data_IF_533087929718
#
_entry.id   IF_533087929718
#
_cell.length_a   1.000
_cell.length_b   1.000
_cell.length_c   1.000
_cell.angle_alpha   90.00
_cell.angle_beta   90.00
_cell.angle_gamma   90.00
#
_symmetry.space_group_name_H-M   'P 1'
#
loop_
_entity.id
_entity.type
_entity.pdbx_description
1 polymer ?
#
# COMPACT_ATOMS: atom_id res chain seq x y z
N UNK A 1 5.78 4.34 7.47
CA UNK A 1 5.52 4.19 9.00
C UNK A 1 6.61 3.65 10.11
N UNK A 2 7.28 2.57 9.61
CA UNK A 2 7.76 1.69 10.37
C UNK A 2 8.90 2.89 11.27
N UNK A 3 10.03 3.61 10.22
CA UNK A 3 11.03 3.96 10.39
C UNK A 3 10.70 5.17 11.62
N UNK A 4 9.59 5.55 11.17
CA UNK A 4 9.30 6.92 12.57
C UNK A 4 8.67 6.59 13.42
N UNK A 5 8.07 5.17 13.71
CA UNK A 5 7.75 4.54 14.85
C UNK A 5 8.51 3.94 15.48
N UNK A 6 9.92 3.49 15.17
CA UNK A 6 10.89 3.49 15.53
C UNK A 6 11.86 4.37 16.39
N UNK A 7 12.07 5.45 15.50
CA UNK A 7 12.61 6.37 16.04
C UNK A 7 11.53 7.69 17.19
N UNK A 8 9.99 7.38 17.03
CA UNK A 8 9.62 7.75 18.31
C UNK A 8 9.50 6.61 19.79
N UNK A 9 10.04 5.54 19.05
CA UNK A 9 9.93 4.55 20.47
C UNK A 9 11.29 5.00 21.15
N UNK A 10 12.08 5.27 20.15
CA UNK A 10 13.57 5.68 21.33
C UNK A 10 13.72 7.01 21.41
N UNK A 11 12.74 7.87 21.08
CA UNK A 11 12.44 8.97 22.20
C UNK A 11 11.56 8.82 23.29
N UNK A 12 10.87 8.05 23.43
CA UNK A 12 9.53 7.87 24.57
C UNK A 12 10.44 6.83 25.11
N UNK A 13 10.97 6.26 25.08
CA UNK A 13 12.23 5.38 26.06
C UNK A 13 13.85 6.60 26.36
N UNK A 14 13.44 7.51 25.89
CA UNK A 14 15.25 8.12 26.25
C UNK A 14 16.14 7.61 25.79
N UNK A 15 15.84 6.43 24.61
CA UNK A 15 16.96 5.88 24.26
C UNK A 15 17.81 6.88 23.35
N UNK A 16 19.04 7.16 23.49
CA UNK A 16 19.85 8.33 22.63
C UNK A 16 20.04 7.06 21.65
N UNK A 17 19.50 7.74 20.23
CA UNK A 17 19.94 7.63 18.89
C UNK A 17 20.88 8.78 17.96
N UNK A 18 21.88 7.86 17.96
CA UNK A 18 23.03 8.43 17.12
C UNK A 18 22.45 8.86 15.80
N UNK A 19 23.02 9.52 14.54
CA UNK A 19 23.00 9.35 13.46
C UNK A 19 23.22 7.92 13.06
N UNK A 20 24.09 7.39 13.17
CA UNK A 20 24.74 6.06 12.43
C UNK A 20 23.90 4.75 13.44
N UNK A 21 23.30 5.13 14.42
CA UNK A 21 22.03 4.19 14.82
C UNK A 21 20.83 4.10 14.30
N UNK A 22 20.35 5.36 13.41
CA UNK A 22 19.36 5.88 12.67
C UNK A 22 19.53 5.52 11.51
N UNK A 23 20.52 5.26 10.65
CA UNK A 23 20.91 4.71 9.10
C UNK A 23 21.00 3.24 9.54
N UNK A 24 22.02 2.92 10.25
CA UNK A 24 21.85 1.23 10.70
C UNK A 24 20.49 0.45 10.92
N UNK A 25 19.68 1.39 11.77
CA UNK A 25 18.10 0.83 11.54
C UNK A 25 17.25 1.12 10.49
N UNK A 26 17.48 2.22 9.32
CA UNK A 26 16.82 2.45 8.29
C UNK A 26 17.23 1.87 7.67
N UNK A 27 18.92 1.06 7.48
CA UNK A 27 18.77 -0.04 6.80
C UNK A 27 18.56 -1.15 6.84
N UNK A 28 18.32 -2.11 8.31
CA UNK A 28 17.55 -2.64 8.45
C UNK A 28 16.07 -2.77 8.04
N UNK A 29 15.62 -1.89 8.28
CA UNK A 29 13.68 -1.61 8.03
C UNK A 29 13.65 -1.55 6.33
N UNK A 30 14.88 -1.09 6.08
CA UNK A 30 14.56 -1.13 4.42
C UNK A 30 14.81 -2.29 3.69
N UNK A 31 15.57 -2.88 4.21
CA UNK A 31 16.27 -5.07 4.13
C UNK A 31 15.19 -5.68 4.45
N UNK A 32 14.30 -4.84 5.30
CA UNK A 32 13.03 -6.38 6.04
C UNK A 32 11.64 -5.78 5.34
N UNK A 33 11.79 -4.59 4.76
CA UNK A 33 10.27 -4.60 4.25
C UNK A 33 9.95 -4.94 3.45
N UNK A 34 11.06 -5.62 1.78
CA UNK A 34 10.71 -6.15 1.00
C UNK A 34 9.75 -7.54 1.53
N UNK A 35 9.81 -8.25 3.01
CA UNK A 35 9.52 -9.09 3.18
C UNK A 35 8.10 -8.95 4.24
N UNK A 36 8.12 -7.39 4.56
CA UNK A 36 6.60 -7.37 4.64
C UNK A 36 5.17 -7.00 3.57
N UNK A 37 5.68 -7.13 2.74
CA UNK A 37 4.68 -7.30 1.33
C UNK A 37 3.37 -8.13 1.49
N UNK A 38 3.54 -9.34 2.13
CA UNK A 38 2.71 -10.23 2.19
C UNK A 38 1.15 -10.20 2.80
N UNK A 39 1.46 -9.54 4.14
CA UNK A 39 -0.01 -9.52 4.50
C UNK A 39 -0.17 -8.68 5.31
N UNK A 40 -1.33 -8.02 5.61
CA UNK A 40 -2.05 -6.71 5.93
C UNK A 40 -1.78 -6.85 7.72
N UNK A 41 -1.54 -6.10 8.12
CA UNK A 41 -0.78 -5.70 9.62
C UNK A 41 0.27 -6.75 9.84
N UNK A 42 0.73 -7.06 8.86
CA UNK A 42 2.27 -7.42 8.97
C UNK A 42 3.64 -6.47 9.68
N UNK A 43 3.50 -4.95 9.32
CA UNK A 43 4.35 -4.32 9.84
C UNK A 43 4.91 -3.89 10.97
N UNK A 44 3.60 -4.22 12.07
CA UNK A 44 4.39 -4.64 13.50
C UNK A 44 5.18 -5.71 14.15
N UNK A 45 4.62 -7.08 13.43
CA UNK A 45 5.47 -7.99 13.39
C UNK A 45 7.09 -7.52 13.04
N UNK A 46 7.14 -7.08 11.64
CA UNK A 46 8.11 -6.69 11.30
C UNK A 46 8.97 -5.50 12.23
N UNK A 47 8.32 -4.73 12.82
CA UNK A 47 8.78 -3.31 13.11
C UNK A 47 9.55 -4.28 14.89
N UNK A 48 8.64 -5.35 15.47
CA UNK A 48 9.25 -5.64 16.37
C UNK A 48 10.13 -6.63 16.43
N UNK A 49 10.36 -7.58 15.28
CA UNK A 49 11.69 -8.55 14.74
C UNK A 49 12.72 -7.76 14.50
N UNK A 50 12.64 -6.41 13.99
CA UNK A 50 13.73 -5.38 13.33
C UNK A 50 14.33 -5.06 14.78
N UNK A 51 13.45 -4.35 16.05
CA UNK A 51 13.71 -3.51 17.28
C UNK A 51 14.58 -5.38 18.22
N UNK A 52 14.09 -6.24 17.78
CA UNK A 52 14.92 -7.40 18.61
C UNK A 52 16.08 -7.84 18.43
N UNK A 53 15.88 -7.62 16.97
CA UNK A 53 17.35 -7.60 16.31
C UNK A 53 18.51 -6.67 16.33
N UNK A 54 17.76 -5.44 16.59
CA UNK A 54 18.80 -4.08 16.51
C UNK A 54 19.43 -4.28 18.41
N UNK A 55 18.72 -4.44 18.95
CA UNK A 55 18.90 -4.76 20.92
C UNK A 55 19.46 -3.44 21.32
N UNK A 56 18.86 -2.02 20.80
CA UNK A 56 18.63 -1.03 20.77
C UNK A 56 17.51 -0.34 21.86
N UNK A 57 16.17 -0.91 21.46
CA UNK A 57 15.10 0.05 21.83
C UNK A 57 14.58 -1.15 22.90
N UNK A 58 13.79 -0.50 23.84
CA UNK A 58 13.49 -1.58 24.69
C UNK A 58 12.14 -2.02 24.18
N UNK A 59 12.19 -3.78 24.15
CA UNK A 59 11.18 -4.66 23.05
C UNK A 59 9.67 -4.07 23.63
N UNK A 60 9.76 -3.64 25.43
CA UNK A 60 8.10 -3.51 26.32
C UNK A 60 7.96 -1.82 25.62
N UNK A 61 8.54 -1.22 24.75
CA UNK A 61 7.85 0.19 24.26
C UNK A 61 6.72 -0.47 23.15
N UNK A 62 6.72 -1.21 22.47
CA UNK A 62 6.23 -1.94 21.60
C UNK A 62 4.64 -1.56 21.61
N UNK A 63 4.59 -1.70 23.27
CA UNK A 63 3.10 -1.50 23.60
C UNK A 63 2.27 -0.38 23.52
N UNK A 64 3.20 0.86 23.49
CA UNK A 64 2.99 2.20 23.39
C UNK A 64 2.28 2.00 21.87
N UNK A 65 2.44 1.30 21.22
CA UNK A 65 2.25 1.07 19.37
C UNK A 65 1.29 0.52 19.21
N UNK A 66 0.63 -0.36 20.02
CA UNK A 66 -0.47 -1.44 19.99
C UNK A 66 -1.91 -0.83 19.38
N UNK A 67 -2.59 0.03 19.76
CA UNK A 67 -3.29 1.44 19.80
C UNK A 67 -3.36 1.74 17.93
N UNK A 68 -2.57 2.58 18.26
CA UNK A 68 -1.90 3.50 16.52
C UNK A 68 -1.65 2.25 15.47
N UNK A 69 -0.65 1.04 16.06
CA UNK A 69 -0.68 0.28 14.54
C UNK A 69 -1.69 -0.28 13.96
N UNK A 70 -2.90 -0.56 14.51
CA UNK A 70 -3.90 -1.14 14.06
C UNK A 70 -4.83 -0.25 12.90
N UNK A 71 -4.57 0.72 13.51
CA UNK A 71 -5.05 2.14 12.76
C UNK A 71 -4.10 2.73 11.45
N UNK A 72 -3.12 2.98 12.04
CA UNK A 72 -1.78 2.74 10.20
C UNK A 72 -1.72 1.78 9.68
N UNK A 73 -2.44 0.48 9.62
CA UNK A 73 -2.06 -0.86 9.27
C UNK A 73 -3.70 -0.44 8.42
N UNK A 74 -4.51 -0.12 8.77
CA UNK A 74 -5.85 0.81 7.88
C UNK A 74 -5.82 1.57 7.26
N UNK A 75 -4.67 2.75 7.49
CA UNK A 75 -4.92 3.98 6.91
C UNK A 75 -3.88 3.58 5.63
N UNK A 76 -2.42 2.81 6.06
CA UNK A 76 -2.23 2.31 4.71
C UNK A 76 -2.73 1.44 3.90
N UNK A 77 -3.75 0.38 4.08
CA UNK A 77 -4.61 -0.17 3.23
C UNK A 77 -5.37 0.84 2.58
N UNK A 78 -6.16 1.66 2.74
CA UNK A 78 -6.95 2.91 1.90
C UNK A 78 -5.95 3.67 1.51
N UNK A 79 -4.99 4.09 1.72
CA UNK A 79 -3.66 5.06 0.79
C UNK A 79 -3.59 4.11 -0.36
N UNK A 80 -3.24 2.90 -0.41
CA UNK A 80 -2.70 2.12 -1.00
C UNK A 80 -3.42 1.91 -2.18
N UNK A 81 -5.05 1.46 -1.68
CA UNK A 81 -6.12 1.63 -2.65
C UNK A 81 -6.43 2.56 -3.68
N UNK A 82 -6.17 3.55 -2.67
CA UNK A 82 -6.59 4.92 -3.82
C UNK A 82 -5.39 5.01 -4.31
N UNK A 83 -4.24 5.18 -4.22
CA UNK A 83 -3.15 4.83 -4.81
C UNK A 83 -3.33 3.93 -6.30
N UNK A 84 -3.70 2.45 -6.05
CA UNK A 84 -3.66 2.04 -7.14
C UNK A 84 -4.99 2.26 -8.03
N UNK A 85 -6.20 2.43 -7.39
CA UNK A 85 -7.35 2.77 -8.17
C UNK A 85 -6.77 4.18 -9.03
N UNK A 86 -6.09 5.22 -8.89
CA UNK A 86 -5.83 6.22 -9.25
C UNK A 86 -4.71 5.67 -10.67
N UNK A 87 -3.52 4.90 -9.89
CA UNK A 87 -2.78 4.96 -10.81
C UNK A 87 -3.65 4.23 -12.35
N UNK A 88 -4.12 3.19 -12.09
CA UNK A 88 -5.14 2.03 -12.92
C UNK A 88 -5.90 3.82 -14.11
N UNK A 89 -6.51 4.02 -13.42
CA UNK A 89 -6.85 5.38 -14.20
C UNK A 89 -6.13 6.15 -15.28
N UNK A 90 -4.82 6.57 -14.37
CA UNK A 90 -4.12 7.44 -15.13
C UNK A 90 -3.51 6.76 -16.27
N UNK A 91 -3.00 5.31 -16.10
CA UNK A 91 -2.53 4.18 -16.73
C UNK A 91 -3.31 4.10 -17.99
N UNK A 92 -4.38 4.04 -18.11
CA UNK A 92 -5.54 3.53 -19.14
C UNK A 92 -5.70 4.58 -19.89
N UNK A 93 -5.80 5.80 -19.03
CA UNK A 93 -5.58 7.25 -19.99
C UNK A 93 -4.49 7.40 -20.92
N UNK A 94 -3.48 7.20 -20.25
CA UNK A 94 -2.04 7.06 -20.97
C UNK A 94 -2.02 6.34 -22.34
N UNK A 95 -2.38 5.03 -22.08
CA UNK A 95 -2.68 4.33 -23.45
C UNK A 95 -3.80 4.78 -24.39
N UNK A 96 -4.51 5.63 -24.21
CA UNK A 96 -5.78 6.06 -24.91
C UNK A 96 -6.87 4.58 -24.32
N UNK A 97 -7.02 3.81 -23.73
CA UNK A 97 -8.09 2.74 -23.21
C UNK A 97 -8.67 3.02 -22.30
N UNK A 98 -8.99 4.29 -21.70
CA UNK A 98 -10.01 4.88 -20.86
C UNK A 98 -11.32 5.91 -21.74
N UNK A 99 -12.09 5.68 -21.95
CA UNK A 99 -13.64 6.10 -21.96
C UNK A 99 -13.89 7.40 -20.96
N UNK A 100 -13.59 8.52 -20.98
CA UNK A 100 -13.81 9.42 -20.61
C UNK A 100 -15.09 10.23 -19.92
N UNK A 101 -15.92 9.60 -21.21
CA UNK A 101 -17.30 9.96 -21.52
C UNK A 101 -18.34 9.25 -19.90
N UNK A 102 -17.78 7.40 -20.37
CA UNK A 102 -18.29 6.21 -19.37
C UNK A 102 -17.90 6.84 -17.91
N UNK A 103 -16.77 7.04 -17.58
CA UNK A 103 -15.86 6.96 -16.20
C UNK A 103 -16.68 8.31 -15.71
N UNK A 104 -16.94 9.33 -16.75
CA UNK A 104 -17.72 10.57 -15.88
C UNK A 104 -19.05 10.47 -15.47
N UNK A 105 -19.69 9.93 -16.31
CA UNK A 105 -21.00 9.36 -16.12
C UNK A 105 -21.10 8.31 -14.90
N UNK A 106 -20.14 7.28 -14.55
CA UNK A 106 -20.30 6.56 -13.48
C UNK A 106 -20.02 7.50 -12.24
N UNK A 107 -18.78 8.45 -12.32
CA UNK A 107 -18.62 8.93 -11.52
C UNK A 107 -19.54 10.08 -11.02
N UNK A 108 -20.58 10.74 -11.47
CA UNK A 108 -21.47 11.48 -11.30
C UNK A 108 -22.71 10.84 -10.93
N UNK A 109 -23.19 9.23 -10.52
CA UNK A 109 -23.97 8.28 -10.37
C UNK A 109 -25.34 8.81 -11.54
N UNK A 110 -24.82 8.98 -12.78
CA UNK A 110 -25.70 9.13 -13.67
C UNK A 110 -25.99 7.83 -14.12
N UNK A 111 -25.09 6.91 -14.67
CA UNK A 111 -25.20 5.51 -14.50
C UNK A 111 -25.19 4.55 -13.62
N UNK A 112 -26.41 4.05 -13.17
CA UNK A 112 -26.67 2.59 -11.96
C UNK A 112 -26.26 1.61 -12.66
N UNK A 113 -26.42 1.45 -14.23
CA UNK A 113 -26.49 0.31 -15.29
C UNK A 113 -25.29 -0.52 -14.64
N UNK A 114 -24.56 -0.38 -14.28
CA UNK A 114 -22.93 -0.79 -13.90
C UNK A 114 -22.55 -1.20 -12.65
N UNK A 115 -23.26 -1.07 -11.48
CA UNK A 115 -22.43 -1.23 -10.24
C UNK A 115 -22.74 -2.34 -9.59
N UNK A 116 -23.79 -3.47 -10.29
CA UNK A 116 -24.04 -4.48 -9.38
C UNK A 116 -23.66 -6.34 -10.30
N UNK A 117 -22.95 -5.93 -10.97
CA UNK A 117 -22.57 -7.70 -11.67
C UNK A 117 -21.18 -7.80 -12.56
N UNK A 118 -20.36 -8.42 -11.43
CA UNK A 118 -18.83 -8.54 -11.61
C UNK A 118 -19.08 -9.74 -13.28
N UNK A 119 -19.82 -10.11 -13.75
CA UNK A 119 -19.86 -11.36 -14.66
C UNK A 119 -19.90 -10.14 -16.29
N UNK A 120 -20.42 -8.97 -16.04
CA UNK A 120 -19.79 -7.79 -17.09
C UNK A 120 -18.48 -7.61 -17.66
N UNK A 121 -18.05 -7.53 -16.06
CA UNK A 121 -16.88 -7.28 -16.30
C UNK A 121 -15.94 -8.37 -17.33
N UNK A 122 -16.18 -9.64 -17.24
CA UNK A 122 -15.63 -10.74 -17.57
C UNK A 122 -15.59 -10.63 -19.25
N UNK A 123 -17.09 -10.25 -19.28
CA UNK A 123 -17.39 -10.58 -21.17
C UNK A 123 -16.98 -9.15 -21.88
N UNK A 124 -16.35 -8.01 -21.04
CA UNK A 124 -15.56 -7.10 -21.67
C UNK A 124 -14.33 -7.66 -21.98
N UNK A 125 -13.46 -8.27 -21.17
CA UNK A 125 -12.11 -8.58 -21.33
C UNK A 125 -12.30 -10.19 -22.17
N UNK A 126 -13.47 -10.56 -22.28
CA UNK A 126 -13.34 -11.97 -23.31
C UNK A 126 -13.77 -10.99 -24.57
N UNK A 127 -14.47 -10.24 -24.83
CA UNK A 127 -14.68 -9.21 -26.21
C UNK A 127 -13.49 -8.75 -26.78
N UNK A 128 -12.77 -8.38 -25.53
CA UNK A 128 -11.57 -7.50 -26.11
C UNK A 128 -10.44 -8.14 -26.58
N UNK A 129 -10.06 -9.48 -25.91
CA UNK A 129 -9.29 -11.13 -26.80
C UNK A 129 -9.67 -11.23 -27.76
N UNK A 130 -10.84 -10.99 -28.12
CA UNK A 130 -11.45 -12.04 -29.36
C UNK A 130 -11.30 -10.85 -30.90
N UNK A 131 -10.27 -9.37 -30.48
CA UNK A 131 -10.55 -8.94 -31.65
C UNK A 131 -9.38 -9.59 -32.54
N UNK A 132 -9.49 -10.20 -33.72
CA UNK A 132 -7.95 -10.28 -34.62
C UNK A 132 -6.94 -9.92 -34.60
N UNK A 133 -5.55 -10.13 -34.24
CA UNK A 133 -4.99 -8.91 -34.86
C UNK A 133 -4.70 -8.75 -36.48
N UNK A 134 -5.50 -7.25 -36.34
CA UNK A 134 -5.12 -7.36 -38.19
C UNK A 134 -4.24 -6.98 -38.40
N UNK A 135 -2.99 -7.84 -38.38
CA UNK A 135 -1.90 -7.52 -39.13
C UNK A 135 -2.17 -6.66 -40.66
N UNK A 136 -1.63 -5.57 -40.63
CA UNK A 136 -2.14 -5.43 -42.50
C UNK A 136 -0.92 -3.60 -42.35
N UNK A 137 0.28 -3.66 -42.60
CA UNK A 137 1.19 -2.56 -43.65
C UNK A 137 1.07 -1.37 -42.77
#
# INVERSE_FOLDING_TARGET
YLTMAAVFLAQATNTPLDISHQLYLLFILLLTSKGAAAVTGGGFITLAATLQTVGTIPVASLTLLLGVDRFMSEARAITNLIGNGIATIVVAKWENALDMQKLQAVLSGADDEYADDPEDMLILEESAESLPSSNSK
#
